data_IF_111992780046
#
_entry.id   IF_111992780046
#
_cell.length_a   1.000
_cell.length_b   1.000
_cell.length_c   1.000
_cell.angle_alpha   90.00
_cell.angle_beta   90.00
_cell.angle_gamma   90.00
#
_symmetry.space_group_name_H-M   'P 1'
#
loop_
_entity.id
_entity.type
_entity.pdbx_description
1 polymer ?
#
# COMPACT_ATOMS: atom_id res chain seq x y z
N UNK A 1 -1.22 -2.37 -36.09
CA UNK A 1 -2.62 -1.17 -36.09
C UNK A 1 -2.33 -0.51 -34.61
N UNK A 2 -2.43 0.76 -34.48
CA UNK A 2 -2.26 1.87 -32.97
C UNK A 2 -4.12 1.43 -33.03
N UNK A 3 -4.11 1.07 -32.03
CA UNK A 3 -5.45 1.43 -31.29
C UNK A 3 -5.99 2.23 -29.87
N UNK A 4 -6.24 3.72 -30.04
CA UNK A 4 -6.25 4.89 -29.03
C UNK A 4 -7.61 4.04 -28.01
N UNK A 5 -7.84 4.35 -26.83
CA UNK A 5 -8.87 4.22 -26.30
C UNK A 5 -8.88 5.82 -25.31
N UNK A 6 -10.05 6.45 -25.61
CA UNK A 6 -10.62 7.63 -25.09
C UNK A 6 -10.21 7.27 -23.75
N UNK A 7 -11.11 8.42 -22.43
CA UNK A 7 -10.65 8.19 -20.76
C UNK A 7 -12.16 7.31 -20.75
N UNK A 8 -13.27 7.12 -21.39
CA UNK A 8 -14.26 6.64 -20.90
C UNK A 8 -14.51 5.32 -21.29
N UNK A 9 -13.61 4.68 -22.37
CA UNK A 9 -13.65 3.41 -23.27
C UNK A 9 -12.51 2.84 -21.89
N UNK A 10 -11.05 3.63 -21.77
CA UNK A 10 -10.28 3.25 -20.99
C UNK A 10 -11.02 2.63 -19.40
N UNK A 11 -11.56 3.50 -18.96
CA UNK A 11 -12.59 2.99 -17.84
C UNK A 11 -13.40 1.99 -18.07
N UNK A 12 -14.14 1.66 -18.71
CA UNK A 12 -14.86 0.52 -19.47
C UNK A 12 -14.25 -0.88 -19.49
N UNK A 13 -13.00 -0.79 -20.26
CA UNK A 13 -12.07 -1.86 -20.39
C UNK A 13 -11.86 -2.00 -18.65
N UNK A 14 -11.07 -1.16 -18.26
CA UNK A 14 -10.67 -1.40 -16.70
C UNK A 14 -11.61 -2.15 -15.65
N UNK A 15 -13.36 -1.77 -15.99
CA UNK A 15 -13.97 -2.89 -14.90
C UNK A 15 -14.01 -3.77 -15.28
N UNK A 16 -14.02 -4.08 -17.15
CA UNK A 16 -14.21 -5.32 -17.11
C UNK A 16 -12.95 -6.51 -16.54
N UNK A 17 -12.15 -5.75 -16.95
CA UNK A 17 -10.53 -6.57 -16.06
C UNK A 17 -10.99 -6.62 -14.57
N UNK A 18 -11.08 -5.87 -13.72
CA UNK A 18 -11.73 -5.78 -12.41
C UNK A 18 -12.59 -7.02 -12.17
N UNK A 19 -13.79 -7.08 -13.09
CA UNK A 19 -14.78 -8.24 -13.13
C UNK A 19 -14.21 -9.50 -13.61
N UNK A 20 -13.40 -9.36 -14.16
CA UNK A 20 -12.32 -10.85 -14.56
C UNK A 20 -12.08 -10.99 -13.46
N UNK A 21 -10.99 -10.27 -12.60
CA UNK A 21 -10.23 -10.64 -11.34
C UNK A 21 -11.18 -11.00 -10.83
N UNK A 22 -11.92 -10.37 -9.98
CA UNK A 22 -13.05 -10.78 -9.06
C UNK A 22 -13.43 -12.34 -9.30
N UNK A 23 -13.62 -12.16 -10.47
CA UNK A 23 -14.42 -13.90 -10.92
C UNK A 23 -12.90 -15.14 -11.00
N UNK A 24 -12.16 -14.83 -11.20
CA UNK A 24 -10.84 -15.61 -11.01
C UNK A 24 -10.32 -15.80 -9.74
N UNK A 25 -10.07 -14.79 -8.76
CA UNK A 25 -10.02 -14.70 -7.54
C UNK A 25 -11.01 -15.66 -6.64
N UNK A 26 -12.22 -15.90 -7.42
CA UNK A 26 -13.50 -16.69 -6.31
C UNK A 26 -13.15 -17.90 -6.56
N UNK A 27 -12.37 -18.21 -7.86
CA UNK A 27 -12.52 -19.48 -8.00
C UNK A 27 -11.04 -20.42 -8.23
N UNK A 28 -10.08 -19.59 -8.04
CA UNK A 28 -8.31 -19.87 -7.76
C UNK A 28 -8.03 -19.35 -6.09
N UNK A 29 -7.75 -20.83 -5.34
CA UNK A 29 -7.56 -20.50 -3.79
C UNK A 29 -5.91 -19.49 -3.96
N UNK A 30 -5.15 -20.10 -4.64
CA UNK A 30 -3.64 -19.22 -4.63
C UNK A 30 -3.96 -17.75 -4.75
N UNK A 31 -4.86 -17.07 -5.20
CA UNK A 31 -5.18 -15.85 -5.59
C UNK A 31 -6.00 -15.57 -4.35
N UNK A 32 -6.52 -16.61 -3.53
CA UNK A 32 -7.55 -15.75 -2.42
C UNK A 32 -6.02 -15.96 -1.08
N UNK A 33 -5.26 -16.72 -1.69
CA UNK A 33 -4.70 -16.95 -0.13
C UNK A 33 -3.42 -16.12 -0.17
N UNK A 34 -2.80 -15.76 -0.90
CA UNK A 34 -2.11 -14.58 -0.64
C UNK A 34 -2.59 -13.00 -1.12
N UNK A 35 -3.96 -13.07 -0.79
CA UNK A 35 -4.63 -11.78 -1.28
C UNK A 35 -4.13 -10.56 -2.50
N UNK A 36 -4.13 -11.29 -3.55
CA UNK A 36 -3.83 -10.44 -4.98
C UNK A 36 -4.95 -10.04 -5.12
N UNK A 37 -4.60 -8.38 -5.28
CA UNK A 37 -5.61 -7.40 -5.53
C UNK A 37 -6.53 -8.19 -6.55
N UNK A 38 -7.99 -7.74 -6.95
CA UNK A 38 -8.66 -8.34 -8.64
C UNK A 38 -8.52 -7.69 -9.44
N UNK A 39 -8.03 -6.12 -9.41
CA UNK A 39 -7.59 -5.26 -10.57
C UNK A 39 -6.13 -5.79 -11.21
N UNK A 40 -5.48 -6.37 -10.21
CA UNK A 40 -3.99 -7.30 -10.82
C UNK A 40 -4.30 -8.31 -11.25
N UNK A 41 -5.19 -9.15 -10.61
CA UNK A 41 -5.17 -10.44 -11.41
C UNK A 41 -5.54 -10.64 -12.78
N UNK A 42 -6.98 -9.29 -12.67
CA UNK A 42 -7.34 -9.12 -14.14
C UNK A 42 -6.46 -8.77 -15.00
N UNK A 43 -6.12 -8.00 -14.55
CA UNK A 43 -5.39 -6.78 -15.57
C UNK A 43 -3.82 -7.11 -15.98
N UNK A 44 -3.24 -7.58 -14.90
CA UNK A 44 -1.73 -8.79 -15.79
C UNK A 44 -2.29 -9.73 -16.75
N UNK A 45 -3.95 -10.41 -16.92
CA UNK A 45 -4.04 -11.02 -18.03
C UNK A 45 -4.18 -10.15 -19.16
N UNK A 46 -5.04 -9.02 -18.96
CA UNK A 46 -4.88 -8.23 -20.28
C UNK A 46 -3.10 -7.50 -20.73
N UNK A 47 -2.47 -7.25 -19.67
CA UNK A 47 -1.18 -6.90 -19.88
C UNK A 47 -0.13 -8.09 -20.96
N UNK A 48 -0.75 -9.23 -20.53
CA UNK A 48 0.20 -10.60 -21.49
C UNK A 48 -0.90 -10.49 -22.93
N UNK A 49 -1.78 -10.26 -23.08
CA UNK A 49 -2.90 -10.06 -24.14
C UNK A 49 -1.90 -9.10 -24.73
N UNK A 50 -1.79 -7.27 -24.37
CA UNK A 50 -1.35 -6.54 -25.36
C UNK A 50 0.04 -6.62 -25.19
N UNK A 51 0.98 -7.83 -24.75
CA UNK A 51 2.16 -7.81 -24.63
C UNK A 51 2.62 -8.37 -26.14
N UNK A 52 1.83 -9.79 -26.28
CA UNK A 52 1.52 -10.83 -27.21
C UNK A 52 1.76 -9.83 -28.65
N UNK A 53 -0.02 -9.01 -28.54
CA UNK A 53 -0.22 -8.18 -29.30
C UNK A 53 0.84 -7.21 -30.06
N UNK A 54 1.99 -6.49 -29.19
CA UNK A 54 2.89 -5.54 -29.35
C UNK A 54 4.23 -6.50 -30.00
N UNK A 55 4.39 -7.48 -29.74
CA UNK A 55 5.52 -8.52 -29.56
C UNK A 55 5.17 -8.97 -31.05
N UNK A 56 4.12 -9.23 -31.42
CA UNK A 56 3.66 -9.93 -32.95
C UNK A 56 3.32 -9.17 -33.91
N UNK A 57 3.56 -7.48 -33.37
CA UNK A 57 3.15 -6.24 -34.55
C UNK A 57 1.65 -6.32 -34.67
N UNK A 58 0.76 -7.06 -34.44
CA UNK A 58 -0.71 -7.00 -34.40
C UNK A 58 -1.49 -5.59 -33.99
N UNK A 59 -1.01 -5.10 -32.71
CA UNK A 59 -1.85 -4.22 -32.45
C UNK A 59 -0.86 -3.74 -31.53
N UNK A 60 -0.75 -2.36 -31.33
CA UNK A 60 -0.46 -1.28 -29.92
C UNK A 60 -1.78 -0.48 -29.29
N UNK A 61 -1.80 -0.75 -28.17
CA UNK A 61 -2.77 -0.03 -27.03
C UNK A 61 -2.18 1.22 -26.25
N UNK A 62 -2.75 2.38 -26.71
CA UNK A 62 -2.76 3.75 -26.36
C UNK A 62 -4.00 3.94 -25.08
N UNK A 63 -3.57 4.24 -23.89
CA UNK A 63 -4.94 4.61 -23.38
C UNK A 63 -5.09 6.14 -22.76
N UNK A 64 -6.25 6.76 -22.19
CA UNK A 64 -6.40 8.19 -21.50
C UNK A 64 -6.22 7.75 -20.54
N UNK A 65 -5.17 8.46 -19.59
CA UNK A 65 -5.08 8.38 -18.39
C UNK A 65 -5.84 9.24 -17.38
N UNK A 66 -6.92 10.65 -17.95
CA UNK A 66 -7.24 11.45 -17.08
C UNK A 66 -8.04 10.93 -16.05
N UNK A 67 -9.24 10.10 -16.44
CA UNK A 67 -10.06 9.39 -15.17
C UNK A 67 -9.04 8.59 -13.89
N UNK A 68 -7.44 8.07 -14.41
CA UNK A 68 -6.95 7.05 -13.50
C UNK A 68 -6.30 8.27 -13.02
N UNK A 69 -5.81 9.61 -13.50
CA UNK A 69 -5.57 10.66 -12.00
C UNK A 69 -6.37 10.76 -11.22
N UNK A 70 -7.69 11.08 -11.78
CA UNK A 70 -9.00 11.33 -10.88
C UNK A 70 -9.42 10.71 -9.61
N UNK A 71 -8.92 9.27 -9.86
CA UNK A 71 -9.65 7.98 -9.14
C UNK A 71 -7.77 8.09 -7.87
N UNK A 72 -6.87 8.03 -8.56
CA UNK A 72 -5.91 8.05 -7.37
C UNK A 72 -5.91 9.47 -6.52
N UNK A 73 -6.27 10.84 -7.00
CA UNK A 73 -6.30 11.58 -6.32
C UNK A 73 -7.37 11.38 -5.35
N UNK A 74 -8.62 10.93 -5.71
CA UNK A 74 -9.25 10.77 -4.62
C UNK A 74 -9.12 9.09 -3.46
N UNK A 75 -8.54 8.65 -3.88
CA UNK A 75 -8.00 7.65 -3.17
C UNK A 75 -6.71 8.12 -2.08
N UNK A 76 -5.89 8.74 -2.61
CA UNK A 76 -4.85 9.29 -1.59
C UNK A 76 -5.50 10.26 -0.92
N UNK A 77 -6.41 10.91 -1.54
CA UNK A 77 -7.11 12.30 -0.59
C UNK A 77 -7.78 11.48 1.06
N UNK A 78 -8.51 10.17 0.75
CA UNK A 78 -9.02 9.38 1.64
C UNK A 78 -8.76 8.40 2.57
N UNK A 79 -6.81 8.25 1.78
CA UNK A 79 -5.61 7.91 3.13
C UNK A 79 -5.35 9.07 4.02
N UNK A 80 -5.60 10.55 3.40
CA UNK A 80 -4.97 11.37 4.07
C UNK A 80 -6.07 11.80 5.74
N UNK A 81 -7.18 11.35 5.13
CA UNK A 81 -7.98 11.42 6.38
C UNK A 81 -8.47 10.55 7.32
N UNK A 82 -7.58 9.65 7.21
CA UNK A 82 -7.16 8.45 8.21
C UNK A 82 -6.19 8.79 8.76
N UNK A 83 -5.68 10.17 8.52
CA UNK A 83 -4.26 10.35 9.26
C UNK A 83 -4.69 11.31 11.21
N UNK A 84 -5.24 10.57 11.58
CA UNK A 84 -5.66 11.38 13.55
C UNK A 84 -4.79 11.29 14.29
N UNK A 85 -4.58 12.63 14.45
CA UNK A 85 -3.46 12.81 15.68
C UNK A 85 -3.81 12.44 17.01
N UNK A 86 -5.85 12.52 17.56
CA UNK A 86 -6.23 12.27 18.38
C UNK A 86 -6.39 10.79 18.81
N UNK A 87 -6.22 9.65 17.61
CA UNK A 87 -6.12 8.27 17.93
C UNK A 87 -4.84 7.63 17.94
N UNK A 88 -4.00 8.53 17.73
CA UNK A 88 -2.25 8.22 17.73
C UNK A 88 -1.73 8.47 19.14
N UNK A 89 -2.14 9.49 20.09
CA UNK A 89 -2.32 10.02 21.20
C UNK A 89 -3.19 9.16 21.93
N UNK A 90 -4.13 8.64 21.87
CA UNK A 90 -4.93 7.21 22.53
C UNK A 90 -4.07 5.98 22.54
N UNK A 91 -2.97 5.95 21.17
CA UNK A 91 -2.93 4.34 21.31
C UNK A 91 -1.51 3.93 21.98
N UNK A 92 -0.91 5.15 22.93
CA UNK A 92 -0.20 5.24 24.09
C UNK A 92 1.34 4.50 23.23
N UNK A 93 2.39 4.81 24.17
CA UNK A 93 3.99 4.40 23.91
C UNK A 93 3.98 3.10 22.82
N UNK A 94 3.47 2.46 23.00
CA UNK A 94 3.79 1.05 22.16
C UNK A 94 2.79 1.50 20.92
N UNK A 95 1.66 1.94 20.61
CA UNK A 95 2.03 3.28 19.08
C UNK A 95 2.67 3.46 18.48
N UNK A 96 3.28 4.46 18.85
CA UNK A 96 4.33 5.57 18.65
C UNK A 96 5.53 5.10 18.37
N UNK A 97 6.24 3.93 19.57
CA UNK A 97 7.26 3.29 19.11
C UNK A 97 7.00 2.48 17.93
N UNK A 98 5.96 1.40 17.70
CA UNK A 98 5.70 0.87 16.61
C UNK A 98 5.93 1.99 15.12
N UNK A 99 4.78 3.16 15.48
CA UNK A 99 5.10 3.81 13.88
C UNK A 99 6.20 3.95 13.99
N UNK A 100 7.36 4.72 15.13
CA UNK A 100 8.75 5.07 14.75
C UNK A 100 9.75 3.68 13.95
N UNK A 101 9.17 2.23 14.45
CA UNK A 101 9.78 1.17 14.01
C UNK A 101 9.20 1.33 12.04
N UNK A 102 7.87 1.46 12.05
CA UNK A 102 7.87 1.67 10.63
C UNK A 102 8.01 2.53 9.79
N UNK A 103 8.38 4.09 10.20
CA UNK A 103 8.90 4.70 9.47
C UNK A 103 10.40 4.34 9.00
N UNK A 104 10.97 4.01 10.39
CA UNK A 104 12.73 3.35 10.28
C UNK A 104 12.90 1.86 9.14
N UNK A 105 11.83 1.29 8.73
CA UNK A 105 11.60 -0.01 7.75
C UNK A 105 11.21 0.89 6.20
N UNK A 106 10.61 1.82 6.31
CA UNK A 106 10.46 2.26 5.12
C UNK A 106 11.83 3.07 4.57
N UNK A 107 12.73 4.12 5.45
CA UNK A 107 13.92 4.64 5.42
C UNK A 107 15.12 3.51 4.95
N UNK A 108 14.57 2.19 5.94
CA UNK A 108 15.98 1.68 5.18
C UNK A 108 15.70 0.58 3.92
N UNK A 109 14.61 0.20 3.63
CA UNK A 109 13.95 0.17 2.49
C UNK A 109 14.44 0.32 1.30
N UNK A 110 13.90 1.86 1.48
CA UNK A 110 14.42 2.81 0.26
C UNK A 110 16.36 2.58 0.02
N UNK A 111 16.78 3.10 1.50
CA UNK A 111 18.46 3.21 1.61
C UNK A 111 19.14 1.68 0.88
N UNK A 112 18.39 0.39 1.28
CA UNK A 112 18.71 -0.87 0.47
C UNK A 112 18.56 -0.55 -1.09
N UNK A 113 17.27 -0.42 -1.09
CA UNK A 113 16.99 -0.68 -2.62
C UNK A 113 18.05 0.65 -3.30
N UNK A 114 18.23 1.61 -3.26
CA UNK A 114 18.91 2.63 -3.78
C UNK A 114 20.34 2.56 -3.58
N UNK A 115 20.93 1.42 -2.57
CA UNK A 115 22.46 1.51 -2.62
C UNK A 115 23.02 0.23 -3.32
N UNK A 116 22.00 -0.79 -3.14
CA UNK A 116 22.06 -2.42 -4.14
C UNK A 116 21.90 -1.46 -5.71
N UNK A 117 21.33 -0.50 -6.09
CA UNK A 117 21.08 -0.45 -7.51
C UNK A 117 21.98 0.49 -7.75
N UNK A 118 22.74 1.34 -6.87
CA UNK A 118 24.06 1.91 -7.26
C UNK A 118 25.03 0.72 -7.62
N UNK A 119 25.11 -0.19 -6.31
CA UNK A 119 26.35 -1.46 -6.60
C UNK A 119 26.04 -1.72 -8.03
N UNK A 120 24.80 -2.16 -8.13
CA UNK A 120 24.48 -2.89 -9.85
C UNK A 120 24.39 -2.15 -10.62
N UNK A 121 25.92 -0.56 -10.62
CA UNK A 121 25.11 0.17 -12.04
C UNK A 121 24.38 0.70 -12.66
N UNK A 122 22.79 0.59 -11.66
CA UNK A 122 21.71 0.89 -12.32
C UNK A 122 21.44 2.36 -11.82
N UNK A 123 20.42 2.70 -12.46
CA UNK A 123 20.15 4.71 -12.00
C UNK A 123 19.40 3.90 -10.51
N UNK A 124 19.64 4.94 -9.73
CA UNK A 124 18.94 5.04 -8.21
C UNK A 124 17.44 4.91 -7.99
N UNK A 125 17.19 5.74 -8.91
CA UNK A 125 15.38 5.90 -9.16
C UNK A 125 14.72 4.08 -9.46
N UNK A 126 15.87 3.38 -10.03
CA UNK A 126 15.45 2.24 -10.12
C UNK A 126 15.52 1.08 -9.37
N UNK A 127 16.17 1.93 -7.98
CA UNK A 127 15.95 1.30 -7.05
C UNK A 127 14.95 1.45 -6.07
N UNK A 128 14.31 2.44 -6.04
CA UNK A 128 13.02 2.89 -5.42
C UNK A 128 11.58 2.49 -6.21
N UNK A 129 12.00 1.48 -7.28
CA UNK A 129 10.85 0.76 -7.56
C UNK A 129 10.90 -0.63 -7.08
N UNK A 130 12.13 -0.62 -6.14
CA UNK A 130 11.72 -2.34 -5.41
C UNK A 130 12.16 -2.35 -3.85
N UNK A 131 11.87 -0.27 -3.60
CA UNK A 131 11.54 -0.17 -2.15
C UNK A 131 10.60 -0.40 -1.75
N UNK A 132 10.31 0.80 -0.87
CA UNK A 132 8.96 1.24 0.48
C UNK A 132 8.16 1.27 -0.72
N UNK A 133 8.20 1.84 -2.44
CA UNK A 133 6.96 2.23 -3.34
C UNK A 133 6.24 0.94 -3.03
N UNK A 134 6.26 -0.17 -3.77
CA UNK A 134 5.65 -1.62 -3.69
C UNK A 134 5.63 -2.43 -2.64
N UNK A 135 7.18 -2.38 -1.59
CA UNK A 135 6.79 -3.03 -0.40
C UNK A 135 5.79 -2.50 0.53
N UNK A 136 5.99 -1.48 1.00
CA UNK A 136 5.03 -1.00 2.09
C UNK A 136 3.90 -0.36 1.65
N UNK A 137 3.92 0.05 0.81
CA UNK A 137 3.02 1.13 -0.15
C UNK A 137 2.45 0.38 -1.24
N UNK A 138 2.68 -0.69 -1.63
CA UNK A 138 2.03 -1.89 -2.58
C UNK A 138 1.45 -1.19 -3.60
N UNK A 139 0.44 -2.39 -4.50
CA UNK A 139 -0.07 -1.67 -5.71
C UNK A 139 -0.78 -0.10 -5.62
N UNK A 140 -1.21 0.06 -4.62
CA UNK A 140 -1.14 1.85 -4.91
C UNK A 140 -0.23 2.66 -5.01
N UNK A 141 0.36 2.76 -4.21
CA UNK A 141 1.78 3.48 -4.59
C UNK A 141 2.70 3.38 -5.39
N UNK A 142 2.82 1.99 -5.55
CA UNK A 142 3.37 1.51 -7.05
C UNK A 142 2.73 1.88 -8.17
N UNK A 143 1.46 1.75 -8.51
CA UNK A 143 0.56 2.66 -9.15
C UNK A 143 0.61 4.14 -9.10
N UNK A 144 0.54 4.94 -8.05
CA UNK A 144 1.14 6.47 -8.31
C UNK A 144 2.16 7.08 -8.34
N UNK A 145 3.20 6.13 -7.48
CA UNK A 145 4.31 6.52 -8.30
C UNK A 145 5.78 6.27 -9.41
N UNK A 146 5.27 4.92 -10.08
CA UNK A 146 5.45 4.55 -11.18
C UNK A 146 5.57 5.82 -12.29
N UNK A 147 4.23 5.75 -12.47
CA UNK A 147 4.33 6.80 -13.92
C UNK A 147 5.14 8.46 -13.21
N UNK A 148 5.58 9.02 -11.93
CA UNK A 148 6.41 10.14 -11.73
C UNK A 148 7.74 9.09 -12.05
N UNK A 149 8.23 8.66 -11.76
CA UNK A 149 9.85 7.23 -12.50
C UNK A 149 9.60 7.71 -13.33
N UNK A 150 8.50 7.28 -14.34
CA UNK A 150 8.73 7.50 -16.22
C UNK A 150 8.97 8.70 -16.39
N UNK A 151 8.06 9.46 -15.68
CA UNK A 151 8.62 11.10 -16.06
C UNK A 151 9.60 11.65 -15.92
N UNK A 152 10.16 11.04 -14.75
CA UNK A 152 11.83 11.23 -14.41
C UNK A 152 12.87 10.29 -15.61
N UNK A 153 12.02 10.05 -16.47
CA UNK A 153 12.88 8.77 -17.43
C UNK A 153 13.37 7.44 -17.14
N UNK A 154 12.57 6.79 -16.17
CA UNK A 154 13.15 5.94 -15.98
C UNK A 154 11.65 4.67 -16.55
N UNK A 155 12.01 4.48 -17.84
CA UNK A 155 11.28 3.58 -18.60
C UNK A 155 11.02 2.29 -17.45
N UNK A 156 9.48 2.09 -18.14
CA UNK A 156 9.00 0.83 -17.22
C UNK A 156 8.76 0.95 -15.92
N UNK A 157 8.68 2.11 -15.15
CA UNK A 157 8.70 2.08 -13.56
C UNK A 157 7.46 1.66 -12.83
N UNK A 158 6.46 1.98 -13.80
CA UNK A 158 4.99 1.44 -13.10
C UNK A 158 4.90 -0.02 -13.42
N UNK A 159 5.78 -0.74 -14.47
CA UNK A 159 5.54 -2.08 -14.49
C UNK A 159 6.77 -2.60 -13.34
N UNK A 160 7.39 -2.33 -13.56
CA UNK A 160 8.54 -2.61 -11.88
C UNK A 160 7.95 -3.24 -10.65
N UNK A 161 7.73 -1.39 -10.30
CA UNK A 161 6.68 -1.26 -9.13
C UNK A 161 5.93 -2.01 -9.28
N UNK A 162 5.15 -2.42 -9.87
CA UNK A 162 3.50 -3.34 -9.86
C UNK A 162 4.18 -4.78 -9.53
N UNK A 163 4.91 -5.20 -10.27
CA UNK A 163 5.81 -6.93 -10.52
C UNK A 163 6.19 -6.90 -8.77
N UNK A 164 7.04 -5.83 -8.46
CA UNK A 164 7.54 -5.85 -7.42
C UNK A 164 6.60 -6.34 -6.36
N UNK A 165 5.42 -5.12 -6.15
CA UNK A 165 4.44 -5.29 -5.19
C UNK A 165 3.48 -6.83 -5.11
N UNK A 166 3.18 -7.18 -5.91
CA UNK A 166 2.73 -8.31 -6.44
C UNK A 166 3.94 -9.57 -6.09
N UNK A 167 5.07 -9.68 -6.11
CA UNK A 167 6.11 -10.47 -5.48
C UNK A 167 5.96 -10.15 -3.94
N UNK A 168 6.39 -9.36 -3.46
CA UNK A 168 6.36 -8.38 -2.14
C UNK A 168 4.61 -9.35 -1.28
N UNK A 169 3.70 -9.31 -2.34
CA UNK A 169 2.43 -9.92 -1.43
C UNK A 169 2.95 -11.43 -1.51
N UNK A 170 3.34 -12.64 -1.93
CA UNK A 170 3.80 -13.60 -2.22
C UNK A 170 4.50 -13.73 -1.31
N UNK A 171 5.51 -13.11 -0.78
CA UNK A 171 6.84 -13.32 0.00
C UNK A 171 6.47 -12.88 1.33
N UNK A 172 5.69 -11.79 1.49
CA UNK A 172 5.58 -11.64 2.94
C UNK A 172 4.09 -12.36 3.68
N UNK A 173 3.20 -13.12 2.79
CA UNK A 173 2.53 -14.32 3.52
C UNK A 173 3.18 -15.27 3.48
N UNK A 174 4.75 -15.60 2.53
CA UNK A 174 5.10 -16.73 3.18
C UNK A 174 5.88 -16.97 4.50
N UNK A 175 6.77 -15.75 4.49
CA UNK A 175 7.56 -15.34 6.06
C UNK A 175 6.91 -15.33 7.03
N UNK A 176 5.73 -14.46 7.11
CA UNK A 176 5.64 -13.69 8.43
C UNK A 176 4.74 -14.96 9.30
N UNK A 177 4.33 -15.99 9.00
CA UNK A 177 3.66 -16.91 9.96
C UNK A 177 4.73 -17.53 10.73
N UNK A 178 5.82 -18.05 9.82
CA UNK A 178 6.89 -18.76 10.01
C UNK A 178 7.09 -17.75 10.92
N UNK A 179 7.74 -17.16 10.67
CA UNK A 179 8.88 -15.78 11.37
C UNK A 179 8.17 -15.87 13.10
N UNK A 180 7.08 -15.41 13.13
CA UNK A 180 5.82 -15.67 13.69
C UNK A 180 6.30 -16.87 15.11
N UNK A 181 5.98 -17.72 14.75
CA UNK A 181 5.68 -19.28 14.81
C UNK A 181 7.46 -19.41 15.49
N UNK A 182 8.39 -19.49 14.96
CA UNK A 182 9.59 -19.67 15.14
C UNK A 182 10.38 -18.66 16.41
N UNK A 183 9.56 -17.30 16.75
CA UNK A 183 9.96 -16.65 17.77
C UNK A 183 9.15 -17.37 18.70
N UNK A 184 7.82 -17.77 18.55
CA UNK A 184 7.27 -18.00 20.07
C UNK A 184 7.52 -19.35 20.52
N UNK A 185 8.14 -20.28 19.34
CA UNK A 185 8.43 -21.49 20.24
C UNK A 185 10.12 -21.41 20.66
N UNK A 186 10.98 -20.67 20.21
CA UNK A 186 12.29 -20.70 20.31
C UNK A 186 12.48 -20.08 22.00
N UNK A 187 11.75 -18.85 22.16
CA UNK A 187 11.28 -17.94 23.54
C UNK A 187 10.52 -18.48 24.07
N UNK A 188 9.82 -20.02 24.11
CA UNK A 188 8.33 -20.27 25.17
C UNK A 188 7.56 -19.11 25.40
N UNK A 189 7.06 -18.33 24.39
CA UNK A 189 6.30 -17.40 24.80
C UNK A 189 4.85 -17.07 25.27
N UNK A 190 4.69 -18.49 24.98
CA UNK A 190 3.63 -18.62 25.94
C UNK A 190 2.84 -18.21 27.03
N UNK A 191 3.91 -18.31 27.61
CA UNK A 191 3.38 -17.84 29.22
C UNK A 191 3.59 -16.08 29.26
N UNK A 192 4.49 -15.24 28.06
CA UNK A 192 3.88 -14.14 28.78
C UNK A 192 2.31 -13.46 27.43
N UNK A 193 1.65 -14.52 26.92
CA UNK A 193 0.56 -14.47 26.66
C UNK A 193 -0.91 -13.89 27.51
N UNK A 194 -1.06 -12.19 27.27
CA UNK A 194 -1.86 -11.97 28.32
C UNK A 194 -3.18 -13.03 28.34
N UNK A 195 -3.60 -13.15 29.15
CA UNK A 195 -4.65 -13.76 29.62
C UNK A 195 -6.00 -12.82 29.28
N UNK A 196 -6.41 -12.12 28.46
CA UNK A 196 -6.78 -11.39 27.58
C UNK A 196 -8.72 -11.72 26.92
N UNK A 197 -9.68 -11.49 27.38
CA UNK A 197 -10.61 -11.63 27.31
C UNK A 197 -11.33 -11.66 26.04
N UNK A 198 -11.66 -12.68 25.47
CA UNK A 198 -11.29 -12.65 24.01
C UNK A 198 -12.85 -11.75 23.48
N UNK A 199 -13.42 -11.64 24.66
CA UNK A 199 -15.01 -10.59 24.64
C UNK A 199 -14.35 -8.93 23.89
N UNK A 200 -12.98 -8.51 23.86
CA UNK A 200 -12.56 -7.45 23.34
C UNK A 200 -12.81 -7.30 22.06
N UNK A 201 -12.36 -8.61 21.32
CA UNK A 201 -11.88 -8.27 20.19
C UNK A 201 -13.24 -8.49 19.36
N UNK A 202 -14.46 -8.93 20.18
CA UNK A 202 -15.91 -8.78 19.40
C UNK A 202 -16.74 -7.42 19.69
N UNK A 203 -15.60 -6.18 19.34
CA UNK A 203 -16.44 -5.02 19.25
C UNK A 203 -17.56 -5.30 17.77
N UNK A 204 -18.99 -5.05 18.42
CA UNK A 204 -20.21 -5.17 17.71
C UNK A 204 -19.40 -4.18 16.69
N UNK A 205 -19.51 -4.36 15.59
CA UNK A 205 -19.74 -3.93 14.29
C UNK A 205 -21.28 -2.97 14.24
N UNK A 206 -21.35 -2.24 15.20
CA UNK A 206 -22.42 -1.74 14.91
C UNK A 206 -22.80 -0.99 13.35
N UNK A 207 -23.72 -1.98 12.92
CA UNK A 207 -24.08 -2.06 11.66
C UNK A 207 -24.37 -0.33 11.13
N UNK A 208 -23.87 0.29 10.93
CA UNK A 208 -23.29 1.59 10.65
C UNK A 208 -24.36 1.96 9.48
N UNK A 209 -25.44 2.42 9.82
CA UNK A 209 -26.75 2.46 8.88
C UNK A 209 -26.24 3.46 8.14
N UNK A 210 -26.21 3.24 6.70
CA UNK A 210 -25.59 4.13 5.57
C UNK A 210 -26.29 4.75 5.21
N UNK A 211 -26.72 5.96 5.18
CA UNK A 211 -27.47 6.91 4.20
C UNK A 211 -26.93 7.58 3.08
N UNK A 212 -27.68 7.83 2.44
CA UNK A 212 -27.24 8.53 0.74
C UNK A 212 -26.83 10.04 0.70
N UNK A 213 -27.41 10.69 2.21
CA UNK A 213 -26.34 12.15 2.47
C UNK A 213 -25.08 11.26 3.12
N UNK A 214 -25.16 11.03 3.56
CA UNK A 214 -23.34 10.31 4.27
C UNK A 214 -22.56 10.44 3.02
N UNK A 215 -22.85 9.77 2.51
CA UNK A 215 -22.00 9.92 0.79
C UNK A 215 -21.99 11.05 0.11
N UNK A 216 -23.27 11.55 0.21
CA UNK A 216 -23.10 12.91 -0.76
C UNK A 216 -21.64 13.92 0.17
N UNK A 217 -22.13 14.01 1.30
CA UNK A 217 -21.26 14.55 2.35
C UNK A 217 -20.05 13.85 2.35
N UNK A 218 -19.58 12.98 2.11
CA UNK A 218 -18.25 12.09 2.11
C UNK A 218 -17.60 12.84 0.55
N UNK A 219 -18.17 12.73 -0.18
CA UNK A 219 -17.84 12.80 -1.54
C UNK A 219 -17.73 14.62 -1.50
N UNK A 220 -18.15 15.17 -1.11
CA UNK A 220 -18.27 17.18 -0.63
C UNK A 220 -16.50 17.37 0.26
N UNK A 221 -16.66 16.50 1.09
CA UNK A 221 -15.37 16.81 1.99
C UNK A 221 -14.49 16.15 1.24
N UNK A 222 -14.20 15.01 0.22
CA UNK A 222 -12.87 14.70 0.05
C UNK A 222 -13.06 15.74 -1.58
N UNK A 223 -14.11 16.31 -2.00
CA UNK A 223 -14.10 17.62 -3.40
C UNK A 223 -13.37 18.94 -3.12
N UNK A 224 -13.66 19.30 -1.55
CA UNK A 224 -12.93 20.31 -0.60
C UNK A 224 -11.65 20.33 -0.34
N UNK A 225 -10.99 18.60 0.14
CA UNK A 225 -10.09 18.47 1.00
C UNK A 225 -9.03 18.27 -0.57
N UNK A 226 -9.35 17.57 -1.79
CA UNK A 226 -8.99 17.91 -2.99
C UNK A 226 -8.33 19.62 -3.87
N UNK A 227 -9.53 19.98 -3.63
CA UNK A 227 -9.59 21.65 -4.19
C UNK A 227 -8.36 22.41 -3.11
N UNK A 228 -8.65 22.24 -1.80
CA UNK A 228 -7.48 22.69 -0.41
C UNK A 228 -6.34 22.42 -0.69
N UNK A 229 -5.88 20.94 -1.28
CA UNK A 229 -4.65 20.37 -2.05
C UNK A 229 -4.14 21.13 -2.54
N UNK A 230 -5.07 21.51 -3.84
CA UNK A 230 -4.01 21.91 -5.25
C UNK A 230 -3.21 22.97 -5.01
N UNK A 231 -4.17 23.75 -3.83
CA UNK A 231 -3.17 25.04 -3.22
C UNK A 231 -2.05 24.98 -2.74
N UNK A 232 -1.39 23.29 -1.65
CA UNK A 232 -0.73 23.00 -1.38
C UNK A 232 0.41 22.84 -2.08
N UNK A 233 -0.17 22.02 -2.97
CA UNK A 233 0.69 21.62 -4.09
C UNK A 233 1.45 22.71 -4.72
N UNK A 234 0.48 23.77 -5.34
CA UNK A 234 1.17 24.84 -5.84
C UNK A 234 2.40 25.27 -4.95
N UNK A 235 1.87 25.56 -3.60
CA UNK A 235 2.69 25.51 -2.54
C UNK A 235 4.03 25.08 -2.46
N UNK A 236 4.10 24.26 -2.03
CA UNK A 236 4.73 22.82 -2.32
C UNK A 236 6.10 22.78 -3.48
N UNK A 237 5.34 23.03 -4.26
CA UNK A 237 6.35 23.15 -5.78
C UNK A 237 7.16 24.28 -5.63
N UNK A 238 6.79 25.63 -5.62
CA UNK A 238 7.44 26.90 -5.29
C UNK A 238 9.00 26.82 -4.21
N UNK A 239 8.83 25.47 -3.59
CA UNK A 239 10.17 25.34 -3.02
C UNK A 239 11.25 24.57 -4.04
N UNK A 240 11.43 24.25 -4.94
CA UNK A 240 11.82 23.82 -6.28
C UNK A 240 11.95 22.22 -6.17
N UNK A 241 11.36 21.60 -5.11
CA UNK A 241 11.13 20.18 -5.47
C UNK A 241 9.48 20.03 -6.04
N UNK A 242 10.08 18.32 -6.71
CA UNK A 242 8.46 17.84 -7.21
C UNK A 242 7.75 16.72 -6.35
N UNK A 243 6.72 17.85 -6.36
CA UNK A 243 5.75 16.77 -5.63
C UNK A 243 4.44 16.53 -6.31
N UNK A 244 3.92 15.07 -6.38
CA UNK A 244 2.47 14.58 -7.06
C UNK A 244 1.79 15.61 -6.53
N UNK A 245 0.58 15.83 -7.18
CA UNK A 245 -0.69 16.35 -7.05
C UNK A 245 -1.82 15.72 -6.05
N UNK A 246 -1.32 14.43 -5.62
CA UNK A 246 -1.94 13.94 -4.08
C UNK A 246 -1.17 14.21 -3.39
N UNK A 247 -0.31 14.64 -3.04
CA UNK A 247 0.38 14.77 -1.94
C UNK A 247 -0.53 16.16 -1.37
N UNK A 248 -0.57 17.18 -1.92
CA UNK A 248 -1.04 18.08 -1.57
C UNK A 248 -2.68 17.58 -0.96
N UNK A 249 -3.48 17.12 -1.38
CA UNK A 249 -4.76 16.28 -1.70
C UNK A 249 -4.63 15.99 0.02
N UNK A 250 -3.86 14.77 0.11
CA UNK A 250 -3.52 13.80 1.06
C UNK A 250 -3.45 14.74 2.24
N UNK A 251 -2.38 16.10 2.42
CA UNK A 251 -2.04 16.80 3.51
C UNK A 251 -3.29 17.42 3.66
N UNK A 252 -4.17 18.26 3.13
CA UNK A 252 -5.02 18.83 3.19
C UNK A 252 -6.20 18.12 4.26
N UNK A 253 -6.53 16.86 3.12
CA UNK A 253 -7.71 15.84 4.14
C UNK A 253 -7.06 15.80 5.55
N UNK A 254 -5.45 15.32 5.72
CA UNK A 254 -4.99 15.25 7.22
C UNK A 254 -5.61 16.59 7.99
N UNK A 255 -5.14 17.56 7.55
CA UNK A 255 -5.44 18.75 8.26
C UNK A 255 -6.70 19.07 8.58
N UNK A 256 -7.82 18.75 7.67
CA UNK A 256 -9.35 18.82 7.68
C UNK A 256 -9.79 17.94 8.65
N UNK A 257 -8.91 16.57 8.56
CA UNK A 257 -9.96 15.24 9.13
C UNK A 257 -9.71 16.39 10.91
N UNK A 258 -8.40 16.55 11.44
CA UNK A 258 -7.87 16.90 12.59
C UNK A 258 -8.40 18.45 12.90
N UNK A 259 -8.57 18.78 12.10
CA UNK A 259 -9.52 20.35 12.77
C UNK A 259 -10.86 19.65 13.22
N UNK A 260 -11.53 19.48 11.90
CA UNK A 260 -12.82 19.09 12.55
C UNK A 260 -13.08 18.15 13.50
N UNK A 261 -12.08 17.12 14.23
CA UNK A 261 -11.70 16.19 15.01
C UNK A 261 -11.72 16.96 16.45
N UNK A 262 -10.99 18.30 16.20
CA UNK A 262 -10.59 18.91 17.44
C UNK A 262 -11.92 19.87 17.59
N UNK A 263 -12.66 20.63 16.78
CA UNK A 263 -13.33 21.74 17.05
C UNK A 263 -14.81 21.38 16.66
N UNK A 264 -14.63 20.07 16.41
CA UNK A 264 -16.30 19.89 16.38
C UNK A 264 -17.21 20.60 15.23
N UNK A 265 -16.80 21.24 14.49
CA UNK A 265 -16.96 22.09 13.11
C UNK A 265 -18.28 21.46 12.41
N UNK A 266 -17.61 20.32 11.69
CA UNK A 266 -18.09 19.03 11.01
C UNK A 266 -17.80 17.47 11.44
N UNK A 267 -19.33 17.14 10.77
CA UNK A 267 -18.52 15.59 11.25
C UNK A 267 -18.04 14.76 9.84
N UNK A 268 -17.10 14.04 10.02
CA UNK A 268 -16.24 13.44 9.03
C UNK A 268 -16.60 11.93 9.39
N UNK A 269 -17.70 11.66 7.90
CA UNK A 269 -18.13 10.39 7.78
C UNK A 269 -16.91 9.13 7.27
N UNK A 270 -16.28 8.87 8.11
CA UNK A 270 -14.72 8.05 7.80
C UNK A 270 -15.25 6.56 6.81
N UNK A 271 -16.88 6.00 7.34
CA UNK A 271 -17.06 4.72 6.79
C UNK A 271 -16.88 4.98 5.11
N UNK A 272 -17.41 6.15 5.04
CA UNK A 272 -18.14 6.25 3.43
C UNK A 272 -17.23 6.95 2.57
N UNK A 273 -15.94 7.69 3.33
CA UNK A 273 -14.99 8.05 2.74
C UNK A 273 -13.76 6.83 2.39
N UNK A 274 -13.66 5.82 3.55
CA UNK A 274 -13.29 4.63 3.16
C UNK A 274 -13.87 3.61 2.09
N UNK A 275 -15.41 3.32 1.93
CA UNK A 275 -15.85 2.99 0.49
C UNK A 275 -15.10 3.41 -0.64
N UNK A 276 -15.54 4.79 -0.56
CA UNK A 276 -15.35 5.72 -1.89
C UNK A 276 -13.56 5.49 -2.43
N UNK A 277 -13.19 6.34 -1.39
CA UNK A 277 -11.66 5.66 -1.45
C UNK A 277 -11.66 4.04 -1.94
N UNK A 278 -11.72 3.10 -1.38
CA UNK A 278 -11.48 1.87 -1.84
C UNK A 278 -12.33 1.34 -3.28
N UNK A 279 -13.27 2.09 -3.97
CA UNK A 279 -13.75 1.75 -4.77
C UNK A 279 -13.15 2.57 -6.36
N UNK A 280 -12.47 3.93 -5.82
CA UNK A 280 -11.55 4.91 -6.59
C UNK A 280 -9.91 4.09 -6.01
N UNK A 281 -9.87 3.36 -5.43
CA UNK A 281 -8.73 2.59 -5.71
C UNK A 281 -8.46 1.17 -6.41
N UNK A 282 -9.50 0.98 -6.77
CA UNK A 282 -10.17 -0.46 -7.44
C UNK A 282 -10.11 0.18 -9.16
N UNK A 283 -10.86 1.24 -9.07
CA UNK A 283 -10.73 1.89 -10.95
C UNK A 283 -9.25 2.34 -11.14
N UNK A 284 -8.66 3.05 -10.82
CA UNK A 284 -7.04 3.52 -10.42
C UNK A 284 -6.53 2.08 -10.75
N UNK A 285 -6.75 1.29 -9.68
CA UNK A 285 -5.59 0.11 -10.19
C UNK A 285 -5.88 -0.47 -11.38
N UNK A 286 -7.53 -0.77 -11.69
CA UNK A 286 -7.90 -1.59 -13.17
C UNK A 286 -6.79 -0.64 -14.43
N UNK A 287 -7.37 0.46 -14.49
CA UNK A 287 -6.99 1.26 -15.48
C UNK A 287 -5.20 1.17 -15.66
N UNK A 288 -4.63 1.81 -14.04
CA UNK A 288 -2.91 1.35 -13.86
C UNK A 288 -2.35 -0.20 -14.56
N UNK A 289 -2.93 -1.24 -14.37
CA UNK A 289 -3.11 -2.61 -14.97
C UNK A 289 -3.00 -3.04 -15.95
N UNK A 290 -3.99 -2.16 -16.72
CA UNK A 290 -4.27 -2.47 -18.62
C UNK A 290 -3.27 -1.45 -19.53
N UNK A 291 -2.14 -0.68 -18.49
CA UNK A 291 -1.51 0.11 -19.50
C UNK A 291 0.36 -0.47 -19.24
N UNK A 292 -0.25 -1.63 -18.19
CA UNK A 292 1.48 -2.23 -18.06
C UNK A 292 2.60 -2.80 -19.19
N UNK A 293 2.98 -2.49 -19.22
CA UNK A 293 4.37 -2.74 -20.63
C UNK A 293 5.23 -3.93 -20.07
N UNK A 294 4.61 -4.97 -20.18
CA UNK A 294 5.67 -6.43 -19.67
C UNK A 294 6.91 -6.49 -20.27
N UNK A 295 7.02 -5.81 -21.64
CA UNK A 295 8.11 -6.30 -22.49
C UNK A 295 9.43 -5.26 -22.06
N UNK A 296 9.11 -4.52 -21.41
CA UNK A 296 10.20 -3.52 -20.73
C UNK A 296 10.67 -4.32 -19.55
N UNK A 297 10.54 -4.92 -18.99
CA UNK A 297 10.88 -5.63 -17.63
C UNK A 297 11.91 -6.78 -18.33
N UNK A 298 12.02 -7.45 -19.23
CA UNK A 298 13.18 -8.52 -19.39
C UNK A 298 14.44 -8.05 -19.55
N UNK A 299 15.11 -6.82 -19.70
CA UNK A 299 16.39 -6.51 -19.66
C UNK A 299 17.04 -6.10 -18.50
N UNK A 300 15.90 -5.92 -17.36
CA UNK A 300 16.42 -6.00 -15.64
C UNK A 300 15.59 -7.02 -14.61
N UNK A 301 15.46 -8.43 -15.50
CA UNK A 301 15.04 -9.24 -14.50
C UNK A 301 16.00 -9.77 -13.53
N UNK A 302 17.69 -10.19 -14.09
CA UNK A 302 18.26 -10.36 -12.70
C UNK A 302 18.51 -9.65 -11.85
N UNK A 303 18.84 -8.22 -12.18
CA UNK A 303 18.80 -7.22 -10.87
C UNK A 303 17.59 -7.08 -10.23
N UNK A 304 16.55 -7.57 -10.54
CA UNK A 304 15.25 -7.03 -10.01
C UNK A 304 15.53 -8.55 -8.93
N UNK A 305 15.97 -9.45 -9.29
CA UNK A 305 15.96 -11.11 -8.56
C UNK A 305 16.72 -10.73 -7.35
N UNK A 306 17.88 -9.77 -7.36
CA UNK A 306 18.44 -9.26 -6.28
C UNK A 306 18.65 -8.65 -5.31
N UNK A 307 17.91 -7.04 -6.11
CA UNK A 307 16.87 -6.59 -4.98
C UNK A 307 15.71 -6.84 -4.50
N UNK A 308 15.34 -7.70 -4.57
CA UNK A 308 13.94 -7.94 -4.32
C UNK A 308 14.34 -9.30 -2.77
N UNK A 309 15.36 -10.41 -3.17
CA UNK A 309 15.90 -11.17 -2.20
C UNK A 309 16.34 -10.51 -1.44
N UNK A 310 17.38 -8.98 -1.38
CA UNK A 310 17.73 -8.06 -0.54
C UNK A 310 16.70 -7.55 0.49
N UNK A 311 15.55 -7.22 -0.52
CA UNK A 311 14.50 -6.63 0.44
C UNK A 311 13.91 -7.79 1.70
N UNK A 312 13.48 -9.02 0.83
CA UNK A 312 12.90 -10.21 1.82
C UNK A 312 14.00 -10.15 2.66
N UNK A 313 15.27 -10.31 2.48
CA UNK A 313 16.44 -10.42 3.77
C UNK A 313 16.13 -9.12 5.02
N UNK A 314 15.60 -7.81 4.16
CA UNK A 314 15.95 -6.77 5.17
C UNK A 314 14.75 -6.94 6.18
N UNK A 315 13.47 -7.32 5.20
CA UNK A 315 12.32 -7.54 6.67
C UNK A 315 12.27 -8.18 7.64
N UNK A 316 13.40 -9.99 7.28
CA UNK A 316 13.27 -10.66 7.73
C UNK A 316 14.44 -10.40 8.96
N UNK A 317 15.34 -9.61 8.60
CA UNK A 317 16.23 -9.02 9.99
C UNK A 317 15.90 -8.05 10.61
N UNK A 318 15.03 -7.29 10.16
CA UNK A 318 14.92 -6.17 10.89
C UNK A 318 13.31 -6.50 12.08
N UNK A 319 12.19 -7.09 11.24
CA UNK A 319 11.60 -8.01 11.79
C UNK A 319 11.90 -8.70 13.44
N UNK A 320 13.04 -9.32 12.62
CA UNK A 320 13.19 -10.66 14.05
C UNK A 320 14.30 -10.23 14.88
N UNK A 321 15.34 -9.05 14.36
CA UNK A 321 16.23 -8.62 15.25
C UNK A 321 15.76 -7.15 15.71
N UNK A 322 15.57 -6.48 15.17
CA UNK A 322 15.08 -5.29 15.75
C UNK A 322 13.29 -4.59 16.35
N UNK A 323 12.57 -5.37 15.64
CA UNK A 323 11.45 -5.22 15.69
C UNK A 323 10.78 -6.25 17.40
N UNK A 324 11.01 -6.62 17.42
CA UNK A 324 10.94 -8.19 18.08
C UNK A 324 11.71 -7.54 19.58
N UNK A 325 12.91 -7.19 19.27
CA UNK A 325 13.48 -6.90 20.36
C UNK A 325 13.10 -5.15 21.46
N UNK A 326 12.67 -4.62 20.27
CA UNK A 326 11.95 -2.98 20.72
C UNK A 326 10.59 -3.20 21.42
N UNK A 327 9.71 -4.35 20.76
CA UNK A 327 8.42 -4.19 21.29
C UNK A 327 8.26 -5.16 22.34
N UNK A 328 9.15 -5.40 23.10
CA UNK A 328 9.01 -6.23 24.39
C UNK A 328 9.24 -7.74 24.36
N UNK A 329 9.57 -8.34 23.26
CA UNK A 329 9.99 -9.82 23.11
C UNK A 329 9.14 -10.65 24.22
N UNK A 330 7.84 -10.25 23.81
CA UNK A 330 6.99 -10.70 24.53
C UNK A 330 6.16 -11.67 23.33
N UNK A 331 4.75 -12.32 23.44
CA UNK A 331 4.04 -12.84 22.57
C UNK A 331 3.91 -11.87 21.68
N UNK A 332 3.34 -11.22 22.33
CA UNK A 332 2.47 -9.66 20.86
C UNK A 332 3.69 -9.19 20.23
N UNK A 333 4.86 -9.07 20.77
CA UNK A 333 6.07 -8.58 19.63
C UNK A 333 6.23 -10.08 18.73
N UNK A 334 5.77 -11.04 18.77
CA UNK A 334 5.92 -12.24 18.33
C UNK A 334 4.83 -12.25 17.06
N UNK A 335 3.61 -11.75 17.55
CA UNK A 335 2.28 -11.83 16.81
C UNK A 335 2.68 -9.87 16.17
N UNK A 336 3.05 -9.30 16.07
CA UNK A 336 3.72 -8.31 15.53
C UNK A 336 4.56 -7.81 14.53
N UNK A 337 5.61 -9.24 14.65
CA UNK A 337 6.68 -9.45 13.52
C UNK A 337 5.79 -10.07 12.33
N UNK A 338 5.15 -11.09 12.51
CA UNK A 338 4.13 -11.62 11.89
C UNK A 338 3.60 -10.61 10.91
N UNK A 339 2.58 -10.10 11.74
CA UNK A 339 1.86 -8.70 10.47
C UNK A 339 2.31 -7.74 9.72
N UNK A 340 4.27 -7.51 10.72
CA UNK A 340 4.76 -6.62 10.35
C UNK A 340 5.45 -6.81 8.51
N UNK A 341 5.87 -8.64 8.69
CA UNK A 341 6.28 -9.24 7.75
C UNK A 341 5.01 -9.44 6.19
N UNK A 342 3.47 -8.94 7.09
CA UNK A 342 2.79 -9.01 5.66
C UNK A 342 2.57 -7.53 5.41
N UNK A 343 2.30 -6.78 5.92
CA UNK A 343 2.48 -4.98 5.70
C UNK A 343 3.24 -4.52 4.66
N UNK A 344 4.66 -4.88 5.74
CA UNK A 344 5.59 -4.03 5.14
C UNK A 344 6.26 -4.78 3.85
N UNK A 345 5.75 -5.90 3.35
CA UNK A 345 6.21 -5.86 2.04
C UNK A 345 5.21 -6.11 1.31
N UNK A 346 4.05 -5.84 1.23
CA UNK A 346 2.57 -6.45 0.50
C UNK A 346 1.74 -5.24 1.04
N UNK A 347 0.92 -5.69 2.05
CA UNK A 347 -0.68 -5.31 2.18
C UNK A 347 -1.12 -5.27 3.89
N UNK A 348 -1.65 -4.56 4.32
CA UNK A 348 -2.64 -4.83 5.22
C UNK A 348 -3.42 -6.32 5.63
N UNK A 349 -4.19 -6.80 4.48
CA UNK A 349 -4.88 -7.72 4.37
C UNK A 349 -3.61 -9.21 4.98
N UNK A 350 -2.79 -9.01 4.45
CA UNK A 350 -1.98 -9.75 4.59
C UNK A 350 -1.58 -10.26 5.82
N UNK A 351 -0.56 -8.64 6.48
CA UNK A 351 -0.77 -8.70 7.61
C UNK A 351 -1.74 -9.70 8.82
N UNK A 352 -2.85 -8.93 8.63
CA UNK A 352 -3.64 -9.76 9.27
C UNK A 352 -3.95 -11.26 9.00
N UNK A 353 -3.69 -11.89 7.89
CA UNK A 353 -3.81 -12.81 7.25
C UNK A 353 -2.41 -13.81 8.25
N UNK A 354 -1.42 -13.06 8.26
CA UNK A 354 -0.51 -13.83 9.24
C UNK A 354 -0.37 -14.10 10.35
N UNK A 355 -1.46 -13.07 11.16
CA UNK A 355 -1.29 -12.56 12.26
C UNK A 355 -2.59 -13.75 12.91
N UNK A 356 -3.65 -14.06 12.06
CA UNK A 356 -4.61 -15.43 12.18
C UNK A 356 -4.19 -16.60 12.11
N UNK A 357 -3.00 -16.78 10.79
CA UNK A 357 -2.44 -18.23 10.71
C UNK A 357 -1.66 -18.75 12.06
N UNK A 358 -0.76 -17.43 12.63
CA UNK A 358 -0.55 -18.14 13.62
C UNK A 358 -1.47 -18.16 15.14
N UNK A 359 -2.08 -16.81 15.14
CA UNK A 359 -3.09 -17.18 16.37
C UNK A 359 -3.73 -18.06 16.40
N UNK A 360 -4.41 -18.47 15.34
CA UNK A 360 -5.35 -19.85 15.45
C UNK A 360 -4.54 -21.36 15.87
N UNK A 361 -3.11 -21.15 15.78
CA UNK A 361 -2.03 -22.59 16.66
C UNK A 361 -1.47 -22.23 18.13
N UNK A 362 -2.17 -20.82 18.40
CA UNK A 362 -1.65 -20.58 19.85
C UNK A 362 -3.07 -19.63 20.25
N UNK A 363 -2.34 -18.68 20.86
CA UNK A 363 -3.90 -17.74 21.60
C UNK A 363 -4.16 -16.02 20.91
N UNK A 364 -4.84 -15.64 20.71
CA UNK A 364 -5.09 -14.28 19.84
C UNK A 364 -4.35 -13.07 20.84
N UNK A 365 -3.96 -11.85 20.56
CA UNK A 365 -2.97 -11.05 20.38
C UNK A 365 -3.89 -9.72 20.15
N UNK A 366 -4.43 -9.05 21.05
CA UNK A 366 -5.43 -7.79 20.91
C UNK A 366 -4.69 -7.42 20.70
N UNK A 367 -3.39 -6.92 21.38
CA UNK A 367 -2.21 -5.97 21.16
C UNK A 367 -1.67 -5.93 19.70
N UNK A 368 -1.74 -6.98 19.27
CA UNK A 368 -1.04 -6.69 18.03
C UNK A 368 -2.00 -6.95 16.64
N UNK A 369 -3.38 -7.36 16.93
CA UNK A 369 -4.33 -6.35 16.30
C UNK A 369 -5.02 -5.64 16.52
N UNK A 370 -4.73 -4.31 16.94
CA UNK A 370 -4.90 -3.27 17.45
C UNK A 370 -3.84 -2.38 16.51
N UNK A 371 -2.69 -2.52 17.24
CA UNK A 371 -1.47 -1.77 16.48
C UNK A 371 -1.37 -1.94 14.69
N UNK A 372 -1.52 -3.45 14.43
CA UNK A 372 -1.26 -3.64 12.85
C UNK A 372 -2.52 -2.15 11.99
N UNK A 373 -3.37 -2.34 11.94
CA UNK A 373 -4.47 -2.11 11.37
C UNK A 373 -3.95 -0.27 11.70
N UNK A 374 -3.82 -0.26 12.49
CA UNK A 374 -3.98 1.52 13.25
C UNK A 374 -2.85 1.89 12.72
N UNK A 375 -1.48 1.02 12.58
CA UNK A 375 -0.36 1.96 12.11
C UNK A 375 -0.57 1.61 10.33
N UNK A 376 -0.53 0.29 9.91
CA UNK A 376 -0.38 -0.15 8.71
C UNK A 376 -1.46 0.37 7.64
N UNK A 377 -2.42 0.15 8.14
CA UNK A 377 -3.34 0.86 7.18
C UNK A 377 -3.93 3.04 7.81
N UNK A 378 -3.75 3.02 8.58
CA UNK A 378 -4.12 4.35 9.07
C UNK A 378 -2.89 5.72 8.49
N UNK A 379 -1.76 5.62 9.27
CA UNK A 379 -0.17 5.70 9.52
C UNK A 379 0.81 5.86 8.22
N UNK A 380 1.65 4.19 7.86
CA UNK A 380 1.83 3.97 6.77
C UNK A 380 2.05 4.56 6.01
N UNK A 381 0.44 4.23 4.55
CA UNK A 381 0.97 5.16 3.26
C UNK A 381 0.43 6.13 3.29
N UNK A 382 0.32 7.35 4.40
CA UNK A 382 0.48 8.77 4.25
C UNK A 382 1.80 8.95 4.94
N UNK A 383 2.67 8.50 5.42
CA UNK A 383 3.92 8.79 5.97
C UNK A 383 4.97 7.83 4.74
N UNK A 384 4.84 7.00 4.13
CA UNK A 384 5.52 6.18 3.28
C UNK A 384 5.66 7.39 1.79
N UNK A 385 4.97 7.52 1.49
CA UNK A 385 4.11 9.02 0.62
C UNK A 385 5.01 10.23 0.30
N UNK A 386 5.16 10.32 1.83
CA UNK A 386 5.95 11.36 2.46
C UNK A 386 7.53 11.16 2.11
N UNK A 387 8.24 10.16 2.75
CA UNK A 387 9.56 9.67 2.51
C UNK A 387 9.59 9.08 0.82
N UNK A 388 8.93 8.94 0.69
CA UNK A 388 9.03 8.56 -0.97
C UNK A 388 9.38 10.00 -1.72
N UNK A 389 8.74 10.57 -1.07
CA UNK A 389 8.69 12.05 -2.08
C UNK A 389 10.27 12.75 -1.82
N UNK A 390 10.62 12.20 -0.74
CA UNK A 390 11.45 13.25 -0.16
C UNK A 390 13.29 12.25 -0.61
N UNK A 391 12.95 11.25 -1.05
CA UNK A 391 14.10 9.94 -1.61
C UNK A 391 14.02 10.49 -3.22
N UNK A 392 12.40 11.09 -3.99
CA UNK A 392 13.11 10.73 -4.92
C UNK A 392 13.78 12.25 -5.35
N UNK A 393 13.36 13.41 -4.87
CA UNK A 393 13.89 14.91 -4.75
C UNK A 393 15.35 14.80 -4.08
N UNK A 394 16.15 13.73 -3.62
CA UNK A 394 17.13 13.52 -3.39
C UNK A 394 18.20 13.10 -4.15
N UNK A 395 17.55 12.46 -4.88
CA UNK A 395 18.09 11.54 -5.93
C UNK A 395 18.34 11.96 -7.48
#
# INVERSE_FOLDING_TARGET
>A
MKIQLDMYQTLAVAVLVLLLGNYLKKKIYFLQKFCIPAPVIGGLIFAIMTCICYVTGIAEFSFDDTLREVCMVFFFTSVGFQANLKVLKSGGKSLIVFLGLVIALIILQNLTAVGLAKLLKLNPLIGMCTGSIPMVGGHGTAGAFGPVLEDLNIKGATTICTAVATFGLIFGSLIGGPLGKRLIEKHSLLNTAANEDDSLLVEDEKKHERHTNMYADAVFQLILAIGVGTIFTMLLTKTGLTFPIYIGAMLAAALMRNICEYTGIATIHMGEINDLGGISLSLFLGMAMITLRLWELASLALPLVILLAAQVLLIIIFTYVIEFNIMGRDYDAAILVSGTCGFGTGATPNAMANMQAVCDQYVPSIKAYLLIPLVGSLFADFLNSLVITFFINLL
#
